data_IF_985634390944
#
_entry.id   IF_985634390944
#
_cell.length_a   1.000
_cell.length_b   1.000
_cell.length_c   1.000
_cell.angle_alpha   90.00
_cell.angle_beta   90.00
_cell.angle_gamma   90.00
#
_symmetry.space_group_name_H-M   'P 1'
#
loop_
_entity.id
_entity.type
_entity.pdbx_description
1 polymer ?
#
# COMPACT_ATOMS: atom_id res chain seq x y z
N UNK A 1 39.24 -62.68 21.09
CA UNK A 1 38.49 -61.93 21.90
C UNK A 1 38.12 -60.62 21.52
N UNK A 2 37.54 -60.22 20.63
CA UNK A 2 37.17 -58.44 20.28
C UNK A 2 35.86 -58.18 20.77
N UNK A 3 36.09 -56.83 21.69
CA UNK A 3 35.15 -56.65 22.30
C UNK A 3 34.31 -55.87 21.09
N UNK A 4 32.69 -56.07 21.33
CA UNK A 4 31.86 -55.23 20.68
C UNK A 4 31.87 -53.94 21.15
N UNK A 5 31.94 -52.75 20.46
CA UNK A 5 31.47 -51.28 20.82
C UNK A 5 30.23 -51.20 20.49
N UNK A 6 28.72 -50.89 21.77
CA UNK A 6 27.55 -50.97 21.16
C UNK A 6 27.35 -49.46 20.59
N UNK A 7 27.14 -48.86 19.08
CA UNK A 7 26.74 -47.51 18.81
C UNK A 7 25.39 -47.57 19.37
N UNK A 8 25.24 -46.24 19.76
CA UNK A 8 23.79 -46.01 20.06
C UNK A 8 23.69 -45.20 19.32
N UNK A 9 23.00 -44.93 18.22
CA UNK A 9 22.11 -44.76 17.68
C UNK A 9 20.72 -43.46 18.22
N UNK A 10 21.01 -42.19 18.39
CA UNK A 10 20.18 -41.44 18.56
C UNK A 10 19.50 -40.91 18.14
N UNK A 11 18.37 -41.21 17.92
CA UNK A 11 17.03 -40.79 17.20
C UNK A 11 17.17 -39.12 17.17
N UNK A 12 16.93 -38.15 16.56
CA UNK A 12 16.32 -37.14 16.72
C UNK A 12 15.21 -36.89 15.95
N UNK A 13 13.99 -36.36 16.61
CA UNK A 13 12.90 -36.03 16.06
C UNK A 13 12.47 -35.19 15.04
N UNK A 14 12.83 -35.27 13.91
CA UNK A 14 12.57 -34.19 12.72
C UNK A 14 11.28 -33.39 12.86
N UNK A 15 11.16 -32.76 13.35
CA UNK A 15 9.94 -31.48 13.32
C UNK A 15 9.92 -31.00 12.04
N UNK A 16 8.75 -31.47 11.41
CA UNK A 16 8.03 -30.95 9.97
C UNK A 16 7.69 -29.87 10.56
N UNK A 17 8.10 -28.66 10.10
CA UNK A 17 7.41 -27.29 10.36
C UNK A 17 6.42 -27.01 9.54
N UNK A 18 4.77 -27.36 9.43
CA UNK A 18 4.35 -26.96 8.56
C UNK A 18 3.88 -25.44 8.64
N UNK A 19 4.19 -24.58 7.72
CA UNK A 19 4.50 -23.69 7.33
C UNK A 19 2.93 -23.37 6.67
N UNK A 20 1.88 -23.29 7.83
CA UNK A 20 0.31 -22.79 7.18
C UNK A 20 0.33 -21.66 6.36
N UNK A 21 0.19 -21.42 4.83
CA UNK A 21 0.42 -20.65 3.90
C UNK A 21 -0.78 -19.94 4.27
N UNK A 22 -1.61 -19.15 5.33
CA UNK A 22 -2.30 -18.59 5.27
C UNK A 22 -2.54 -17.38 3.48
N UNK A 23 -3.38 -18.08 2.72
CA UNK A 23 -4.07 -17.15 1.82
C UNK A 23 -4.80 -16.31 2.15
N UNK A 24 -4.86 -15.75 1.35
CA UNK A 24 -6.58 -14.62 1.71
C UNK A 24 -7.77 -15.26 1.09
N UNK A 25 -8.49 -15.80 2.39
CA UNK A 25 -9.54 -16.37 1.93
C UNK A 25 -10.46 -15.55 2.27
N UNK A 26 -11.74 -15.31 1.51
CA UNK A 26 -12.94 -14.84 1.34
C UNK A 26 -13.66 -15.30 3.02
N UNK A 27 -14.50 -14.33 3.31
CA UNK A 27 -15.11 -14.75 4.29
C UNK A 27 -16.40 -13.82 4.25
N UNK A 28 -17.27 -13.66 3.11
CA UNK A 28 -18.14 -12.95 2.70
C UNK A 28 -19.65 -13.73 3.53
N UNK A 29 -19.90 -13.50 4.79
CA UNK A 29 -21.07 -13.85 5.19
C UNK A 29 -21.80 -12.31 5.70
N UNK A 30 -22.52 -11.34 4.97
CA UNK A 30 -23.29 -9.88 5.16
C UNK A 30 -24.40 -10.80 6.00
N UNK A 31 -24.23 -10.22 7.45
CA UNK A 31 -25.82 -10.87 8.47
C UNK A 31 -25.94 -9.02 8.59
N UNK A 32 -26.68 -8.28 7.55
CA UNK A 32 -27.56 -7.22 8.53
C UNK A 32 -28.45 -7.35 9.73
N UNK A 33 -28.01 -6.69 10.92
CA UNK A 33 -28.85 -6.73 11.28
C UNK A 33 -29.05 -4.81 12.19
N UNK A 34 -30.47 -4.93 12.54
CA UNK A 34 -31.02 -3.63 12.68
C UNK A 34 -30.37 -2.61 13.17
N UNK A 35 -30.40 -1.17 13.02
CA UNK A 35 -29.82 -0.24 13.54
C UNK A 35 -30.96 0.65 14.80
N UNK A 36 -30.80 0.04 15.97
CA UNK A 36 -31.63 0.75 17.08
C UNK A 36 -31.03 1.91 17.44
N UNK A 37 -31.38 3.01 17.14
CA UNK A 37 -30.68 4.58 17.62
C UNK A 37 -30.86 4.40 19.88
N UNK A 38 -29.52 4.81 19.84
CA UNK A 38 -29.13 5.65 20.97
C UNK A 38 -28.01 6.54 21.12
N UNK A 39 -28.40 7.73 20.79
CA UNK A 39 -27.48 9.14 21.03
C UNK A 39 -27.10 9.07 22.22
N UNK A 40 -25.72 8.54 22.59
CA UNK A 40 -25.04 9.02 24.04
C UNK A 40 -23.57 9.62 23.70
N UNK A 41 -23.20 11.06 23.81
CA UNK A 41 -22.32 12.02 24.21
C UNK A 41 -21.23 11.22 24.81
N UNK A 42 -19.87 11.13 24.12
CA UNK A 42 -18.97 10.92 25.09
C UNK A 42 -17.93 12.10 24.54
N UNK A 43 -18.16 12.97 25.03
CA UNK A 43 -17.94 14.11 25.11
C UNK A 43 -17.66 14.60 26.38
N UNK A 44 -17.13 14.18 27.32
CA UNK A 44 -16.49 15.04 28.74
C UNK A 44 -15.79 13.61 29.80
N UNK A 45 -14.68 13.54 29.95
CA UNK A 45 -13.91 13.31 30.72
C UNK A 45 -12.38 13.36 30.16
N UNK A 46 -12.21 14.18 30.12
CA UNK A 46 -10.41 14.55 30.33
C UNK A 46 -10.37 16.38 30.56
N UNK A 47 -10.49 16.44 31.68
CA UNK A 47 -9.90 17.83 32.06
C UNK A 47 -10.63 17.84 33.76
N UNK A 48 -9.51 17.56 34.56
CA UNK A 48 -9.53 18.11 35.64
C UNK A 48 -8.55 16.74 36.40
N UNK A 49 -7.45 17.76 36.51
CA UNK A 49 -5.98 17.61 37.54
C UNK A 49 -4.91 17.64 37.59
N UNK A 50 -4.55 19.30 37.87
CA UNK A 50 -3.50 19.69 38.84
C UNK A 50 -2.53 20.15 37.43
N UNK A 51 -2.36 21.79 37.43
CA UNK A 51 -1.99 22.72 37.39
C UNK A 51 -1.09 22.55 38.74
N UNK A 52 0.55 22.54 38.22
CA UNK A 52 1.86 23.66 39.59
C UNK A 52 2.73 22.50 38.95
N UNK A 53 3.40 23.23 38.35
CA UNK A 53 4.70 23.67 37.55
C UNK A 53 5.51 24.62 36.98
N UNK A 54 5.65 25.62 37.70
CA UNK A 54 6.65 27.13 36.54
C UNK A 54 7.30 26.59 36.16
N UNK A 55 7.13 27.27 34.81
CA UNK A 55 8.19 28.12 34.03
C UNK A 55 9.94 27.67 33.86
N UNK A 56 10.47 26.92 33.14
CA UNK A 56 11.10 27.62 31.82
C UNK A 56 10.69 27.31 30.44
N UNK A 57 11.09 28.50 29.78
CA UNK A 57 10.47 29.09 28.67
C UNK A 57 10.90 27.87 27.28
N UNK A 58 9.95 27.93 26.07
CA UNK A 58 10.39 28.33 24.47
C UNK A 58 9.58 28.98 23.81
N UNK A 59 9.99 30.09 23.08
CA UNK A 59 8.16 30.80 23.17
C UNK A 59 7.66 29.84 21.78
N UNK A 60 6.26 30.28 21.64
CA UNK A 60 5.59 30.08 20.49
C UNK A 60 5.74 30.64 19.52
N UNK A 61 6.39 30.24 18.43
CA UNK A 61 6.84 31.09 17.05
C UNK A 61 5.82 30.73 16.61
N UNK A 62 4.36 31.80 16.83
CA UNK A 62 3.40 32.40 16.15
C UNK A 62 3.91 32.53 14.86
N UNK A 63 3.88 31.42 13.74
CA UNK A 63 4.38 31.44 12.32
C UNK A 63 2.98 32.29 11.42
N UNK A 64 3.56 33.40 10.97
CA UNK A 64 2.59 34.17 10.58
C UNK A 64 1.95 33.49 9.22
N UNK A 65 0.87 33.61 8.87
CA UNK A 65 -0.11 33.30 7.60
C UNK A 65 0.80 33.88 6.38
N UNK A 66 1.93 32.94 5.76
CA UNK A 66 2.31 33.22 4.52
C UNK A 66 1.32 33.52 3.38
N UNK A 67 2.04 34.49 2.71
CA UNK A 67 0.27 35.12 1.52
C UNK A 67 0.34 34.06 0.42
N UNK A 68 -1.01 33.99 0.22
CA UNK A 68 -2.23 33.17 -1.21
C UNK A 68 -0.96 33.10 -2.41
N UNK A 69 -0.06 34.10 -2.56
CA UNK A 69 0.86 34.04 -3.92
C UNK A 69 1.56 32.49 -3.74
N UNK A 70 1.89 31.76 -3.10
CA UNK A 70 2.69 30.78 -3.11
C UNK A 70 2.58 29.74 -3.87
N UNK A 71 3.29 30.24 -4.93
CA UNK A 71 3.35 29.03 -5.99
C UNK A 71 3.91 27.78 -6.02
N UNK A 72 3.98 27.45 -4.72
CA UNK A 72 5.09 26.13 -4.29
C UNK A 72 4.24 25.28 -2.93
N UNK A 73 3.52 23.92 -3.59
CA UNK A 73 3.32 23.38 -2.61
C UNK A 73 3.55 21.79 -2.28
N UNK A 74 3.93 21.78 -1.02
CA UNK A 74 4.39 20.52 -0.65
C UNK A 74 3.62 19.53 -0.17
N UNK A 75 3.79 18.13 -0.49
CA UNK A 75 2.63 16.77 -0.57
C UNK A 75 3.22 16.11 0.20
N UNK A 76 3.12 15.92 1.48
CA UNK A 76 3.69 14.90 2.90
C UNK A 76 2.35 13.54 2.93
N UNK A 77 3.42 12.82 2.52
CA UNK A 77 2.70 11.59 2.03
C UNK A 77 2.85 10.38 3.18
N UNK A 78 2.50 9.18 3.35
CA UNK A 78 2.59 8.30 4.70
C UNK A 78 1.88 7.05 4.06
N UNK A 79 3.05 6.40 3.79
CA UNK A 79 2.46 4.83 3.20
C UNK A 79 2.40 3.70 4.48
N UNK A 80 2.07 2.76 3.86
CA UNK A 80 1.85 1.38 4.53
C UNK A 80 0.94 0.92 5.65
N UNK A 81 0.68 2.70 6.82
CA UNK A 81 -0.61 2.83 7.53
C UNK A 81 -1.70 2.24 7.52
N UNK A 82 -2.86 2.42 8.38
CA UNK A 82 -2.26 3.28 9.67
C UNK A 82 -1.82 2.37 10.84
N UNK A 83 -1.00 2.69 11.71
CA UNK A 83 -0.45 2.11 12.99
C UNK A 83 -0.66 2.95 14.23
N UNK A 84 -0.09 2.41 15.26
CA UNK A 84 -0.35 3.09 16.48
C UNK A 84 0.70 4.28 16.64
N UNK A 85 1.07 4.57 15.54
CA UNK A 85 1.66 5.90 15.04
C UNK A 85 1.51 6.84 14.21
N UNK A 86 0.15 6.56 14.19
CA UNK A 86 -0.67 7.50 13.26
C UNK A 86 -1.20 8.55 14.44
N UNK A 87 -1.32 8.33 15.13
CA UNK A 87 -2.60 9.60 15.80
C UNK A 87 -1.21 10.77 15.82
N UNK A 88 -0.26 10.21 16.45
CA UNK A 88 1.21 11.32 16.48
C UNK A 88 1.68 12.20 15.72
N UNK A 89 1.55 11.39 14.24
CA UNK A 89 1.46 11.87 12.55
C UNK A 89 0.40 13.09 12.68
N UNK A 90 -0.86 12.79 13.05
CA UNK A 90 -2.09 13.25 12.83
C UNK A 90 -2.13 14.60 13.72
N UNK A 91 -1.74 14.45 15.32
CA UNK A 91 -1.31 15.44 16.08
C UNK A 91 -0.59 16.49 15.88
N UNK A 92 0.89 15.97 14.98
CA UNK A 92 1.82 16.97 14.59
C UNK A 92 1.09 17.79 13.43
N UNK A 93 0.88 17.28 12.70
CA UNK A 93 -0.21 17.39 11.71
C UNK A 93 -1.13 18.76 11.65
N UNK A 94 -1.62 18.28 12.35
CA UNK A 94 -2.64 19.66 13.08
C UNK A 94 -2.30 20.76 13.60
N UNK A 95 -0.99 20.46 14.53
CA UNK A 95 -0.43 21.65 15.22
C UNK A 95 -0.21 22.62 14.33
N UNK A 96 0.69 21.82 13.39
CA UNK A 96 1.40 23.03 12.62
C UNK A 96 0.52 23.29 10.97
N UNK A 97 -0.73 23.06 11.30
CA UNK A 97 -1.65 23.38 10.29
C UNK A 97 -1.13 23.11 8.75
N UNK A 98 -0.88 21.84 8.89
CA UNK A 98 -0.64 21.10 7.49
C UNK A 98 -1.18 19.82 6.97
N UNK A 99 -1.46 20.02 6.00
CA UNK A 99 -2.55 18.80 5.23
C UNK A 99 -1.33 17.32 4.91
N UNK A 100 -1.71 16.49 4.39
CA UNK A 100 -1.02 15.23 4.29
C UNK A 100 -1.94 14.46 3.21
N UNK A 101 -1.41 13.47 2.72
CA UNK A 101 -2.20 11.68 2.56
C UNK A 101 -1.49 10.66 3.06
N UNK A 102 -2.32 10.09 3.19
CA UNK A 102 -2.22 8.34 3.87
C UNK A 102 -2.45 7.65 2.86
N UNK A 103 -1.53 6.86 2.57
CA UNK A 103 -1.72 5.91 1.20
C UNK A 103 -1.61 4.51 2.22
N UNK A 104 -2.89 3.86 2.29
CA UNK A 104 -3.29 3.21 3.64
C UNK A 104 -3.39 1.45 2.69
N UNK A 105 -3.16 0.89 4.11
CA UNK A 105 -3.42 -0.58 3.85
C UNK A 105 -4.34 -1.04 4.67
N UNK A 106 -5.16 -2.22 4.15
CA UNK A 106 -6.41 -2.17 5.41
C UNK A 106 -6.36 -3.11 6.74
N UNK A 107 -6.58 -2.75 7.65
CA UNK A 107 -6.60 -3.23 8.69
C UNK A 107 -8.06 -3.50 9.32
N UNK A 108 -7.98 -4.88 9.47
CA UNK A 108 -9.28 -5.29 10.52
C UNK A 108 -9.43 -4.64 12.37
N UNK A 109 -8.29 -4.14 12.89
CA UNK A 109 -9.10 -3.43 13.64
C UNK A 109 -9.56 -2.23 13.91
N UNK A 110 -10.83 -2.08 14.69
CA UNK A 110 -11.12 -0.84 14.88
C UNK A 110 -10.71 0.31 15.33
N UNK A 111 -10.19 -0.03 15.89
CA UNK A 111 -9.06 1.31 16.50
C UNK A 111 -8.28 1.82 15.51
N UNK A 112 -7.50 1.06 14.65
CA UNK A 112 -6.97 1.44 13.53
C UNK A 112 -7.94 2.36 12.69
N UNK A 113 -8.70 1.54 12.17
CA UNK A 113 -9.77 1.95 11.12
C UNK A 113 -10.22 3.84 12.06
N UNK A 114 -10.78 4.27 12.93
CA UNK A 114 -10.71 5.11 13.80
C UNK A 114 -9.76 6.31 13.81
N UNK A 115 -8.55 5.76 13.34
CA UNK A 115 -7.46 6.51 13.09
C UNK A 115 -7.55 7.06 12.05
N UNK A 116 -7.97 6.43 10.72
CA UNK A 116 -8.17 7.16 9.16
C UNK A 116 -9.13 7.87 9.40
N UNK A 117 -10.39 7.60 10.36
CA UNK A 117 -11.60 8.46 10.24
C UNK A 117 -11.15 10.05 10.75
N UNK A 118 -10.45 9.95 11.98
CA UNK A 118 -9.84 11.06 12.39
C UNK A 118 -8.79 11.83 11.41
N UNK A 119 -8.02 11.13 10.82
CA UNK A 119 -6.86 11.76 9.81
C UNK A 119 -7.80 12.39 8.98
N UNK A 120 -9.11 11.97 8.47
CA UNK A 120 -10.30 12.53 7.62
C UNK A 120 -10.88 14.01 8.23
N UNK A 121 -11.29 13.66 9.12
CA UNK A 121 -11.94 14.91 9.81
C UNK A 121 -11.64 16.18 9.65
N UNK A 122 -9.68 15.32 10.44
CA UNK A 122 -8.58 16.81 10.04
C UNK A 122 -8.31 17.09 8.86
N UNK A 123 -8.92 16.89 7.93
CA UNK A 123 -8.64 16.95 6.27
C UNK A 123 -7.46 16.94 5.97
N UNK A 124 -6.95 15.41 6.15
CA UNK A 124 -6.21 14.83 5.86
C UNK A 124 -6.95 13.83 4.44
N UNK A 125 -6.22 14.00 3.78
CA UNK A 125 -6.60 12.45 2.56
C UNK A 125 -6.24 11.16 2.57
N UNK A 126 -7.60 10.44 2.71
CA UNK A 126 -7.23 8.74 3.22
C UNK A 126 -6.92 8.54 1.40
N UNK A 127 -6.12 7.56 1.01
CA UNK A 127 -5.86 7.39 0.07
C UNK A 127 -5.69 5.63 -0.40
N UNK A 128 -5.75 4.83 -1.53
CA UNK A 128 -5.79 3.41 -1.46
C UNK A 128 -4.34 3.18 -1.68
N UNK A 129 -3.45 2.43 -0.68
CA UNK A 129 -2.04 1.69 -1.09
C UNK A 129 -2.36 -0.02 -1.63
N UNK A 130 -2.81 -0.59 -0.84
CA UNK A 130 -3.42 -2.51 -0.84
C UNK A 130 -4.36 -2.67 -0.34
N UNK A 131 -5.10 -3.94 -0.05
CA UNK A 131 -5.73 -4.12 0.94
C UNK A 131 -4.82 -5.68 1.41
N UNK A 132 -3.91 -6.12 0.87
CA UNK A 132 -3.20 -7.26 1.52
C UNK A 132 -1.55 -6.72 1.44
N UNK A 133 -1.08 -5.40 1.16
CA UNK A 133 -0.13 -5.52 0.37
C UNK A 133 0.86 -6.39 0.21
N UNK A 134 0.51 -7.56 -1.07
CA UNK A 134 1.24 -9.07 -1.19
C UNK A 134 1.75 -8.53 -2.35
N UNK A 135 3.09 -8.13 -2.88
CA UNK A 135 3.13 -7.99 -4.00
C UNK A 135 3.37 -9.23 -5.01
N UNK A 136 3.70 -10.44 -4.48
CA UNK A 136 3.12 -11.64 -5.36
C UNK A 136 1.96 -11.96 -5.83
N UNK A 137 1.04 -11.39 -4.62
CA UNK A 137 -1.09 -11.54 -5.32
C UNK A 137 -1.08 -10.64 -5.79
N UNK A 138 -1.12 -9.41 -5.65
CA UNK A 138 -1.67 -8.25 -5.66
C UNK A 138 -1.16 -7.86 -7.60
N UNK A 139 0.02 -7.66 -7.84
CA UNK A 139 0.81 -7.98 -9.38
C UNK A 139 0.86 -9.28 -9.95
N UNK A 140 -0.03 -10.33 -9.81
CA UNK A 140 -0.15 -11.36 -10.42
C UNK A 140 -0.76 -11.07 -11.78
N UNK A 141 -1.86 -10.26 -11.60
CA UNK A 141 -2.26 -10.03 -13.40
C UNK A 141 -3.38 -8.76 -12.20
N UNK A 142 -4.03 -8.24 -13.75
CA UNK A 142 -4.81 -7.19 -13.75
C UNK A 142 -6.15 -7.32 -13.07
N UNK A 143 -6.60 -8.32 -12.59
CA UNK A 143 -8.08 -8.72 -11.75
C UNK A 143 -7.44 -8.65 -10.56
N UNK A 144 -6.41 -9.12 -10.18
CA UNK A 144 -6.08 -9.41 -8.95
C UNK A 144 -5.49 -8.01 -7.96
N UNK A 145 -4.83 -7.45 -9.19
CA UNK A 145 -4.60 -5.67 -8.66
C UNK A 145 -6.39 -4.85 -8.21
N UNK A 146 -6.72 -4.82 -9.12
CA UNK A 146 -8.77 -4.40 -9.12
C UNK A 146 -9.40 -4.95 -7.98
N UNK A 147 -8.92 -6.16 -7.72
CA UNK A 147 -9.77 -6.40 -6.67
C UNK A 147 -9.44 -6.17 -5.18
N UNK A 148 -8.04 -6.11 -5.19
CA UNK A 148 -7.82 -5.57 -4.19
C UNK A 148 -7.55 -4.14 -4.06
N UNK A 149 -7.58 -3.46 -5.03
CA UNK A 149 -7.84 -1.96 -5.02
C UNK A 149 -9.29 -1.72 -4.51
N UNK A 150 -10.03 -2.29 -5.20
CA UNK A 150 -11.69 -2.25 -4.94
C UNK A 150 -11.98 -2.55 -2.97
N UNK A 151 -11.15 -3.63 -2.29
CA UNK A 151 -11.64 -3.82 -1.11
C UNK A 151 -10.98 -2.40 -0.46
N UNK A 152 -9.70 -2.50 -0.45
CA UNK A 152 -9.20 -1.63 0.31
C UNK A 152 -9.95 0.45 0.01
N UNK A 153 -10.76 0.13 -1.22
CA UNK A 153 -11.56 1.62 -1.41
C UNK A 153 -12.83 1.60 -0.91
N UNK A 154 -13.31 -0.02 -0.80
CA UNK A 154 -14.70 0.00 -0.07
C UNK A 154 -14.58 0.05 1.21
N UNK A 155 -13.09 -0.43 2.06
CA UNK A 155 -12.94 0.13 3.36
C UNK A 155 -12.33 1.45 3.41
N UNK A 156 -12.01 2.18 2.81
CA UNK A 156 -11.55 3.69 2.70
C UNK A 156 -13.55 4.23 2.44
N UNK A 157 -14.02 3.89 2.17
CA UNK A 157 -15.76 4.72 2.32
C UNK A 157 -16.11 4.24 3.01
N UNK A 158 -15.72 2.98 4.14
CA UNK A 158 -16.52 2.39 5.62
C UNK A 158 -16.27 3.63 6.65
N UNK A 159 -14.62 3.59 6.40
CA UNK A 159 -14.45 4.78 7.67
C UNK A 159 -14.50 5.90 7.13
N UNK A 160 -14.18 6.94 6.10
CA UNK A 160 -14.23 8.16 5.92
C UNK A 160 -15.62 8.86 5.34
N UNK A 161 -16.41 7.76 4.54
CA UNK A 161 -17.26 8.46 3.87
C UNK A 161 -17.39 8.34 2.56
N UNK A 162 -16.82 8.39 1.61
CA UNK A 162 -16.06 8.64 0.74
C UNK A 162 -15.51 7.62 -0.11
N UNK A 163 -15.36 7.06 -1.32
CA UNK A 163 -14.42 6.27 -2.23
C UNK A 163 -13.18 7.22 -2.92
N UNK A 164 -11.86 6.49 -2.66
CA UNK A 164 -10.70 7.36 -3.06
C UNK A 164 -10.61 7.02 -4.81
N UNK A 165 -10.19 8.36 -5.23
CA UNK A 165 -9.51 8.51 -6.67
C UNK A 165 -8.22 9.33 -6.48
N UNK A 166 -7.09 8.29 -5.46
CA UNK A 166 -5.78 8.34 -5.67
C UNK A 166 -5.28 7.33 -4.96
N UNK A 167 -4.50 6.51 -5.91
CA UNK A 167 -3.77 5.41 -5.62
C UNK A 167 -2.61 5.60 -5.78
N UNK A 168 -1.80 5.21 -4.36
CA UNK A 168 -0.04 4.35 -4.87
C UNK A 168 -0.14 3.23 -4.88
N UNK A 169 0.97 3.00 -5.93
CA UNK A 169 1.35 1.21 -6.27
C UNK A 169 2.31 0.97 -4.47
N UNK A 170 2.03 0.05 -4.42
CA UNK A 170 2.83 -0.49 -3.63
C UNK A 170 4.51 -1.22 -4.07
N UNK A 171 5.15 -0.11 -3.43
CA UNK A 171 6.52 -0.24 -4.41
C UNK A 171 6.94 0.52 -5.39
N UNK A 172 5.64 1.63 -5.61
CA UNK A 172 5.65 2.46 -6.70
C UNK A 172 5.57 2.05 -8.12
N UNK A 173 4.96 2.79 -9.39
CA UNK A 173 5.10 2.21 -10.61
C UNK A 173 5.97 1.49 -11.16
N UNK A 174 7.27 2.08 -10.67
CA UNK A 174 8.29 1.64 -11.48
C UNK A 174 9.40 0.64 -10.56
N UNK A 175 8.35 -0.32 -10.51
CA UNK A 175 8.51 -1.35 -9.27
C UNK A 175 9.61 -3.00 -10.39
N UNK A 176 10.15 -3.49 -9.50
CA UNK A 176 10.90 -4.20 -10.20
C UNK A 176 10.21 -5.63 -11.32
N UNK A 177 10.51 -6.03 -12.40
CA UNK A 177 9.98 -6.93 -13.54
C UNK A 177 9.43 -8.12 -13.11
N UNK A 178 10.37 -8.52 -11.71
CA UNK A 178 10.16 -9.79 -11.16
C UNK A 178 8.21 -9.11 -10.21
N UNK A 179 8.09 -8.48 -10.04
CA UNK A 179 6.69 -8.73 -9.49
C UNK A 179 5.92 -7.97 -10.17
N UNK A 180 5.94 -6.91 -11.37
CA UNK A 180 5.19 -6.15 -11.97
C UNK A 180 5.63 -6.55 -13.38
N UNK A 181 4.84 -7.51 -14.20
CA UNK A 181 5.48 -6.99 -15.95
C UNK A 181 4.80 -5.73 -16.43
N UNK A 182 5.24 -5.12 -17.61
CA UNK A 182 4.66 -4.36 -18.79
C UNK A 182 3.14 -4.53 -19.17
N UNK A 183 3.01 -5.49 -19.53
CA UNK A 183 1.95 -5.92 -20.32
C UNK A 183 0.39 -5.45 -19.06
N UNK A 184 0.51 -6.28 -17.68
CA UNK A 184 0.42 -6.04 -16.26
C UNK A 184 -0.17 -4.98 -15.68
N UNK A 185 1.31 -4.11 -15.71
CA UNK A 185 1.11 -2.32 -15.66
C UNK A 185 0.13 -1.75 -16.65
N UNK A 186 0.55 -1.71 -17.64
CA UNK A 186 -0.13 -1.23 -18.77
C UNK A 186 -2.07 -1.55 -18.64
N UNK A 187 -2.00 -2.83 -18.51
CA UNK A 187 -3.71 -3.33 -18.01
C UNK A 187 -4.11 -2.64 -16.83
N UNK A 188 -3.45 -2.22 -15.68
CA UNK A 188 -3.26 -1.92 -14.09
C UNK A 188 -4.05 -0.44 -14.66
N UNK A 189 -3.34 0.31 -15.58
CA UNK A 189 -3.41 1.70 -16.06
C UNK A 189 -4.61 2.42 -16.24
N UNK A 190 -4.78 0.97 -17.71
CA UNK A 190 -6.02 1.48 -18.19
C UNK A 190 -7.07 1.16 -17.43
N UNK A 191 -7.12 0.27 -16.55
CA UNK A 191 -8.31 0.07 -15.43
C UNK A 191 -8.47 1.06 -14.33
N UNK A 192 -7.51 1.45 -14.05
CA UNK A 192 -7.77 2.49 -12.91
C UNK A 192 -7.83 3.99 -13.70
N UNK A 193 -7.40 4.24 -15.17
CA UNK A 193 -7.75 5.54 -15.76
C UNK A 193 -9.14 5.08 -16.26
N UNK A 194 -10.49 4.31 -16.73
CA UNK A 194 -11.46 3.61 -16.79
C UNK A 194 -12.25 4.34 -15.65
N UNK A 195 -11.61 4.00 -14.05
CA UNK A 195 -12.43 4.54 -13.22
C UNK A 195 -12.26 5.68 -12.41
N UNK A 196 -11.48 6.42 -13.10
CA UNK A 196 -10.77 7.84 -12.93
C UNK A 196 -10.08 7.68 -11.65
N UNK A 197 -9.03 6.93 -11.54
CA UNK A 197 -8.46 6.85 -10.53
C UNK A 197 -6.92 6.97 -11.12
N UNK A 198 -6.62 7.97 -10.33
CA UNK A 198 -4.55 8.93 -10.20
C UNK A 198 -4.05 8.48 -9.59
N UNK A 199 -2.80 7.98 -10.03
CA UNK A 199 -1.89 6.99 -9.93
C UNK A 199 -0.92 8.40 -9.20
N UNK A 200 0.00 8.13 -7.82
CA UNK A 200 0.91 9.18 -7.55
C UNK A 200 1.86 8.01 -6.91
N UNK A 201 3.60 8.22 -7.63
CA UNK A 201 4.52 7.93 -7.34
C UNK A 201 4.97 8.84 -6.08
N UNK A 202 6.43 9.45 -5.64
CA UNK A 202 7.03 10.18 -5.12
C UNK A 202 7.94 10.68 -6.27
N UNK A 203 8.78 11.88 -5.61
CA UNK A 203 9.67 13.13 -6.51
C UNK A 203 10.91 13.35 -5.26
N UNK A 204 10.47 13.58 -4.12
CA UNK A 204 11.27 13.39 -2.85
C UNK A 204 11.07 12.20 -2.10
N UNK A 205 12.43 11.34 -1.70
CA UNK A 205 12.85 10.28 -0.83
C UNK A 205 13.16 10.31 0.68
N UNK A 206 12.61 10.40 1.44
CA UNK A 206 13.02 10.41 2.81
C UNK A 206 14.07 9.73 3.30
N UNK A 207 13.71 8.09 2.37
CA UNK A 207 14.91 7.19 3.09
C UNK A 207 14.21 6.24 3.63
N UNK A 208 13.22 6.32 4.50
CA UNK A 208 12.59 5.33 5.24
C UNK A 208 11.94 4.38 5.42
N UNK A 209 12.08 3.78 4.05
CA UNK A 209 11.68 2.85 3.23
C UNK A 209 12.47 1.62 3.50
N UNK A 210 14.04 2.11 3.93
CA UNK A 210 14.78 1.17 4.32
C UNK A 210 14.87 -0.01 5.03
N UNK A 211 15.12 -0.67 5.32
CA UNK A 211 15.16 -2.47 6.37
C UNK A 211 15.37 -1.63 7.50
N UNK A 212 16.28 -0.91 7.61
CA UNK A 212 16.91 -0.09 9.26
C UNK A 212 15.94 1.03 9.16
N UNK A 213 15.66 1.12 10.54
CA UNK A 213 15.34 2.70 11.09
C UNK A 213 16.30 3.66 10.59
N UNK A 214 15.88 4.79 10.17
CA UNK A 214 16.51 5.75 10.11
C UNK A 214 16.21 6.78 11.26
N UNK A 215 17.89 7.66 11.37
CA UNK A 215 17.52 8.88 12.53
C UNK A 215 16.57 9.84 11.96
N UNK A 216 16.33 10.68 12.83
CA UNK A 216 15.46 11.73 12.17
C UNK A 216 16.54 12.91 11.25
N UNK A 217 17.56 12.96 11.94
CA UNK A 217 18.63 13.91 10.88
C UNK A 217 18.46 13.24 9.57
N UNK A 218 19.27 11.57 9.34
CA UNK A 218 19.00 11.57 8.04
C UNK A 218 17.90 11.71 7.24
N UNK A 219 16.71 11.20 7.75
CA UNK A 219 15.72 11.46 7.06
C UNK A 219 15.35 13.48 6.32
N UNK A 220 15.62 14.38 7.57
CA UNK A 220 15.87 15.67 7.25
C UNK A 220 16.13 15.80 6.39
N UNK A 221 17.80 15.55 6.33
CA UNK A 221 19.11 15.58 5.18
C UNK A 221 18.44 15.13 4.09
N UNK A 222 17.80 14.33 3.90
CA UNK A 222 17.77 13.13 2.56
C UNK A 222 16.35 14.25 1.61
N UNK A 223 15.66 14.59 2.82
CA UNK A 223 14.64 15.88 2.07
C UNK A 223 14.94 16.97 1.70
N UNK A 224 15.88 17.66 2.36
CA UNK A 224 16.49 19.02 2.24
C UNK A 224 17.35 18.75 1.12
N UNK A 225 17.74 17.41 0.68
CA UNK A 225 18.90 17.50 -0.64
C UNK A 225 17.88 17.54 -1.90
N UNK A 226 16.45 17.41 -1.58
CA UNK A 226 15.89 16.84 -3.04
C UNK A 226 14.23 17.88 -3.59
N UNK A 227 13.95 17.97 -1.97
CA UNK A 227 12.66 18.82 -1.94
C UNK A 227 12.72 20.38 -2.76
N UNK A 228 13.86 21.09 -2.41
CA UNK A 228 13.84 22.52 -3.21
C UNK A 228 13.66 21.96 -4.72
N UNK A 229 13.73 20.60 -5.75
CA UNK A 229 14.14 20.79 -7.28
C UNK A 229 13.09 20.94 -7.79
N UNK A 230 11.51 20.71 -6.74
CA UNK A 230 10.36 20.81 -7.34
C UNK A 230 9.84 21.56 -6.35
N UNK A 231 8.56 22.15 -7.14
CA UNK A 231 7.63 23.50 -6.78
C UNK A 231 6.85 22.64 -5.97
N UNK A 232 6.20 21.38 -6.63
CA UNK A 232 5.48 20.06 -6.05
C UNK A 232 5.99 18.93 -5.26
N UNK A 233 6.69 19.06 -5.06
CA UNK A 233 7.87 17.85 -3.82
C UNK A 233 6.30 16.60 -3.27
N UNK A 234 6.66 15.73 -3.52
CA UNK A 234 6.05 15.05 -3.30
C UNK A 234 6.89 13.75 -2.34
N UNK A 235 6.67 13.72 -0.96
CA UNK A 235 7.71 13.37 0.11
C UNK A 235 6.94 12.14 0.26
N UNK A 236 7.76 11.38 0.26
CA UNK A 236 7.71 9.37 0.38
C UNK A 236 8.21 9.71 2.01
N UNK A 237 6.90 8.65 2.72
CA UNK A 237 7.89 8.50 4.06
C UNK A 237 5.97 7.32 4.29
N UNK A 238 6.73 6.61 5.57
CA UNK A 238 5.90 5.64 5.80
C UNK A 238 5.43 5.43 7.27
N UNK A 239 4.25 5.52 7.55
CA UNK A 239 3.39 5.26 8.98
C UNK A 239 3.42 3.70 9.56
N UNK A 240 4.70 3.39 9.84
CA UNK A 240 5.15 2.05 10.41
C UNK A 240 5.98 2.04 11.41
N UNK A 241 5.49 1.59 12.74
CA UNK A 241 5.83 1.65 14.19
C UNK A 241 7.56 1.81 14.23
N UNK A 242 8.17 1.10 13.39
CA UNK A 242 9.68 1.32 13.56
C UNK A 242 10.29 2.68 12.81
N UNK A 243 9.43 3.45 11.97
CA UNK A 243 10.11 4.78 11.61
C UNK A 243 9.68 5.84 12.34
N UNK A 244 10.35 5.73 13.69
CA UNK A 244 10.15 6.93 14.59
C UNK A 244 10.94 8.23 14.50
N UNK A 245 12.05 8.00 13.77
CA UNK A 245 13.05 8.89 13.29
C UNK A 245 11.90 9.63 12.40
N UNK A 246 11.18 9.33 11.44
CA UNK A 246 9.86 10.24 10.38
C UNK A 246 9.08 11.22 11.48
N UNK A 247 7.97 10.17 12.48
CA UNK A 247 7.68 11.06 13.85
C UNK A 247 8.77 12.34 14.33
N UNK A 248 9.65 12.11 14.55
CA UNK A 248 10.28 12.93 15.10
C UNK A 248 11.47 14.02 14.32
N UNK A 249 10.97 13.84 13.05
CA UNK A 249 11.41 14.91 11.80
C UNK A 249 10.87 15.50 11.28
N UNK A 250 9.38 14.89 11.88
CA UNK A 250 7.65 15.91 11.03
C UNK A 250 7.80 17.44 10.75
N UNK A 251 8.08 17.55 12.67
CA UNK A 251 7.71 18.91 12.59
C UNK A 251 9.33 19.82 12.09
N UNK A 252 10.21 19.65 11.90
CA UNK A 252 11.36 20.16 11.47
C UNK A 252 10.86 20.28 9.85
N UNK A 253 10.17 19.40 9.34
CA UNK A 253 10.32 19.28 7.91
C UNK A 253 9.10 20.17 7.55
N UNK A 254 8.00 20.32 8.21
CA UNK A 254 7.12 21.49 7.90
C UNK A 254 7.68 22.50 7.91
N UNK A 255 8.38 22.97 9.18
CA UNK A 255 8.84 24.03 9.44
C UNK A 255 9.69 24.60 8.58
N UNK A 256 10.41 24.06 7.71
CA UNK A 256 11.17 23.76 7.33
C UNK A 256 11.34 24.52 5.67
N UNK A 257 10.23 23.42 5.07
CA UNK A 257 9.72 23.64 3.79
C UNK A 257 8.50 25.10 4.09
N UNK A 258 7.78 25.22 5.32
CA UNK A 258 7.01 26.53 5.17
C UNK A 258 8.29 27.77 5.34
N UNK A 259 9.66 27.54 5.50
CA UNK A 259 10.66 28.70 6.14
C UNK A 259 11.35 28.62 4.35
N UNK A 260 10.91 27.43 3.04
CA UNK A 260 11.41 27.84 1.70
C UNK A 260 9.70 28.15 1.29
N UNK A 261 9.09 28.64 1.46
CA UNK A 261 7.61 29.22 0.86
C UNK A 261 7.07 28.39 0.43
N UNK A 262 6.57 27.07 0.95
CA UNK A 262 5.83 25.90 0.53
C UNK A 262 4.67 25.91 1.20
N UNK A 263 3.37 25.94 1.24
CA UNK A 263 2.12 25.71 1.68
C UNK A 263 2.23 24.14 1.70
N UNK A 264 1.26 23.56 2.34
CA UNK A 264 0.83 21.99 2.49
C UNK A 264 -0.56 21.38 1.76
N UNK A 265 -0.79 20.68 1.45
CA UNK A 265 -2.04 20.13 0.47
C UNK A 265 -1.85 18.52 0.29
N UNK A 266 -3.35 17.64 0.14
CA UNK A 266 -3.13 15.98 -0.44
C UNK A 266 -2.92 16.13 -1.99
N UNK A 267 -2.93 15.33 -2.51
CA UNK A 267 -2.51 14.65 -3.38
C UNK A 267 -3.44 14.99 -4.53
N UNK A 268 -4.91 14.99 -4.39
CA UNK A 268 -5.78 15.26 -5.06
C UNK A 268 -5.73 16.59 -5.60
N UNK A 269 -5.09 17.59 -4.96
CA UNK A 269 -4.80 19.19 -5.67
C UNK A 269 -3.36 19.11 -5.94
N UNK A 270 -2.90 18.15 -6.77
CA UNK A 270 -1.75 18.22 -7.47
C UNK A 270 -1.60 18.80 -9.06
N UNK A 271 -1.44 19.63 -9.61
CA UNK A 271 -1.60 19.57 -10.93
C UNK A 271 -0.80 18.86 -11.82
N UNK A 272 0.34 18.45 -11.32
CA UNK A 272 1.11 17.48 -12.05
C UNK A 272 1.27 16.16 -11.30
N UNK A 273 0.82 15.53 -11.40
CA UNK A 273 1.07 13.70 -10.23
C UNK A 273 2.89 13.08 -10.58
N UNK A 274 3.57 12.86 -9.12
CA UNK A 274 4.63 12.67 -9.24
C UNK A 274 4.40 10.99 -9.55
N UNK A 275 4.64 10.89 -11.27
CA UNK A 275 4.64 9.31 -11.80
C UNK A 275 5.81 8.79 -12.53
N UNK A 276 6.59 8.22 -11.60
CA UNK A 276 7.69 7.65 -11.94
C UNK A 276 7.93 6.81 -13.74
N UNK A 277 8.68 7.28 -14.70
CA UNK A 277 8.59 6.58 -15.66
C UNK A 277 8.81 4.95 -15.91
N UNK A 278 7.46 4.72 -16.58
CA UNK A 278 7.18 3.42 -16.85
C UNK A 278 8.30 3.23 -17.39
N UNK A 279 9.64 1.82 -17.06
CA UNK A 279 10.62 1.55 -17.78
C UNK A 279 10.59 1.35 -19.26
N UNK A 280 11.02 1.90 -19.95
CA UNK A 280 11.07 2.05 -21.81
C UNK A 280 12.63 1.36 -21.86
N UNK A 281 12.28 0.59 -22.64
CA UNK A 281 13.58 -0.38 -23.10
C UNK A 281 14.76 0.46 -24.21
N UNK A 282 14.30 1.41 -24.55
CA UNK A 282 14.92 2.04 -25.23
C UNK A 282 16.43 3.12 -25.29
N UNK A 283 17.23 2.83 -24.25
CA UNK A 283 18.29 3.29 -23.59
C UNK A 283 19.27 2.24 -23.22
N UNK A 284 18.81 0.66 -24.26
CA UNK A 284 20.12 -0.17 -24.24
C UNK A 284 20.30 -0.48 -25.34
N UNK A 285 20.57 0.63 -26.53
CA UNK A 285 20.32 0.34 -27.84
C UNK A 285 22.05 1.28 -28.08
N UNK A 286 22.39 2.54 -27.32
CA UNK A 286 23.84 3.15 -27.86
C UNK A 286 24.98 2.71 -27.03
N UNK A 287 25.25 2.06 -26.61
CA UNK A 287 26.26 1.31 -26.17
C UNK A 287 26.90 -0.13 -26.24
N UNK A 288 26.84 0.08 -27.78
CA UNK A 288 27.24 -0.90 -28.42
C UNK A 288 27.50 -1.22 -29.76
N UNK A 289 27.53 0.63 -30.18
CA UNK A 289 28.11 0.74 -31.75
C UNK A 289 29.18 1.68 -31.19
N UNK A 290 30.21 1.34 -30.79
CA UNK A 290 31.59 1.74 -30.98
C UNK A 290 32.96 0.79 -30.88
N UNK A 291 32.55 -0.09 -31.88
CA UNK A 291 34.22 -1.06 -32.00
C UNK A 291 34.17 -1.51 -33.60
N UNK A 292 34.06 -0.85 -34.75
CA UNK A 292 34.70 -1.43 -36.03
C UNK A 292 35.05 -0.57 -36.28
N UNK A 293 36.69 -0.77 -36.32
CA UNK A 293 37.82 -0.20 -36.65
C UNK A 293 37.72 -0.84 -37.93
N UNK A 294 37.55 -0.17 -39.19
CA UNK A 294 38.15 -0.21 -40.33
C UNK A 294 39.39 -0.92 -40.53
N UNK A 295 39.53 -2.10 -41.54
CA UNK A 295 41.11 -2.37 -42.33
C UNK A 295 40.57 -2.99 -43.71
N UNK A 296 40.91 -2.32 -44.69
CA UNK A 296 41.07 -2.01 -45.90
C UNK A 296 41.94 -3.22 -46.42
N UNK A 297 40.99 -3.30 -47.81
CA UNK A 297 41.54 -3.82 -49.22
C UNK A 297 41.98 -5.42 -48.94
N UNK A 298 41.83 -6.59 -49.73
CA UNK A 298 41.85 -7.25 -50.99
C UNK A 298 41.13 -7.81 -52.01
N UNK A 299 41.07 -8.13 -53.36
CA UNK A 299 39.95 -8.18 -53.89
C UNK A 299 39.64 -9.88 -54.88
N UNK A 300 38.84 -10.51 -54.92
CA UNK A 300 38.20 -11.13 -55.74
C UNK A 300 38.67 -12.19 -56.50
N UNK A 301 38.43 -13.78 -56.48
CA UNK A 301 37.44 -13.48 -57.57
C UNK A 301 36.05 -14.52 -57.91
N UNK A 302 35.06 -14.10 -58.69
CA UNK A 302 34.15 -14.39 -59.04
C UNK A 302 33.88 -16.06 -59.44
N UNK A 303 32.15 -16.00 -59.05
CA UNK A 303 31.68 -17.38 -60.14
C UNK A 303 30.22 -16.88 -59.58
N UNK A 304 29.55 -16.65 -61.19
CA UNK A 304 28.23 -17.24 -61.60
C UNK A 304 27.28 -17.77 -60.99
N UNK A 305 26.29 -16.83 -60.80
CA UNK A 305 24.42 -17.47 -61.26
C UNK A 305 23.87 -18.61 -61.19
N UNK A 306 22.90 -18.73 -60.21
CA UNK A 306 21.78 -18.74 -61.04
C UNK A 306 20.03 -18.73 -60.35
N UNK A 307 19.08 -17.78 -60.93
CA UNK A 307 17.80 -17.94 -60.94
C UNK A 307 17.02 -18.65 -61.16
N UNK A 308 15.87 -19.77 -59.96
CA UNK A 308 15.11 -20.31 -60.62
C UNK A 308 13.87 -20.46 -59.56
N UNK A 309 12.92 -19.93 -59.40
CA UNK A 309 11.79 -19.69 -58.89
C UNK A 309 10.15 -20.76 -59.16
N UNK A 310 9.83 -20.85 -57.37
CA UNK A 310 8.19 -21.43 -57.33
C UNK A 310 8.08 -22.76 -56.90
N UNK A 311 7.13 -23.02 -56.24
CA UNK A 311 6.08 -24.05 -56.27
C UNK A 311 5.45 -23.69 -55.17
N UNK A 312 4.17 -23.56 -55.77
CA UNK A 312 2.53 -23.74 -54.74
C UNK A 312 1.96 -25.34 -54.51
N UNK A 313 1.37 -24.95 -53.28
CA UNK A 313 0.29 -26.06 -53.09
C UNK A 313 -0.08 -25.86 -51.75
N UNK A 314 -1.31 -25.34 -51.33
CA UNK A 314 -2.36 -25.52 -51.17
C UNK A 314 -3.02 -27.03 -50.85
N UNK A 315 -3.91 -26.89 -49.93
CA UNK A 315 -5.32 -27.39 -49.65
C UNK A 315 -4.69 -28.47 -47.77
N UNK A 316 -5.53 -28.88 -47.17
CA UNK A 316 -6.68 -29.22 -46.73
C UNK A 316 -7.12 -28.96 -45.87
N UNK A 317 -8.66 -28.16 -45.27
CA UNK A 317 -9.54 -28.73 -44.17
C UNK A 317 -10.85 -29.75 -44.58
N UNK A 318 -11.20 -30.46 -43.68
CA UNK A 318 -11.82 -30.43 -42.50
C UNK A 318 -12.12 -31.73 -41.79
N UNK A 319 -12.83 -31.54 -40.65
CA UNK A 319 -14.58 -31.12 -40.42
C UNK A 319 -14.76 -31.31 -38.97
N UNK A 320 -15.38 -30.16 -38.69
CA UNK A 320 -15.99 -30.77 -37.29
C UNK A 320 -17.90 -31.17 -37.10
N UNK A 321 -18.40 -31.80 -36.67
CA UNK A 321 -19.66 -32.15 -36.07
C UNK A 321 -19.66 -32.51 -34.45
N UNK A 322 -20.64 -33.12 -33.65
CA UNK A 322 -22.34 -32.55 -33.78
C UNK A 322 -22.26 -32.23 -32.44
N UNK A 323 -23.51 -31.64 -32.09
CA UNK A 323 -24.49 -31.46 -30.59
C UNK A 323 -25.10 -32.47 -30.25
N UNK A 324 -25.49 -32.46 -28.96
CA UNK A 324 -26.61 -32.92 -28.48
C UNK A 324 -27.42 -32.26 -27.17
N UNK A 325 -28.70 -32.38 -27.02
CA UNK A 325 -29.51 -31.58 -26.59
C UNK A 325 -29.68 -32.52 -25.23
N UNK A 326 -30.19 -31.82 -24.00
CA UNK A 326 -30.89 -32.74 -23.37
C UNK A 326 -31.21 -31.74 -21.81
N UNK A 327 -32.24 -30.87 -21.86
CA UNK A 327 -32.93 -30.86 -20.71
C UNK A 327 -33.40 -31.74 -19.36
N UNK A 328 -32.81 -31.67 -17.98
CA UNK A 328 -33.62 -32.30 -17.04
C UNK A 328 -33.74 -31.60 -15.70
N UNK A 329 -34.59 -31.35 -15.46
CA UNK A 329 -35.68 -30.46 -14.53
C UNK A 329 -36.13 -31.47 -12.72
N UNK A 330 -35.40 -31.84 -11.47
CA UNK A 330 -36.51 -32.65 -10.54
C UNK A 330 -36.13 -31.65 -9.29
N UNK A 331 -36.73 -30.92 -8.83
CA UNK A 331 -37.36 -30.99 -7.52
C UNK A 331 -37.16 -31.67 -6.60
N UNK A 332 -37.03 -30.94 -5.29
CA UNK A 332 -37.85 -31.27 -3.85
C UNK A 332 -35.92 -32.04 -3.12
N UNK A 333 -35.94 -31.48 -1.91
CA UNK A 333 -36.52 -31.54 -0.79
C UNK A 333 -35.68 -30.83 0.01
N UNK A 334 -36.44 -29.84 0.95
CA UNK A 334 -36.05 -29.49 2.01
C UNK A 334 -35.92 -30.69 3.46
N UNK A 335 -35.34 -30.42 3.89
CA UNK A 335 -35.07 -31.74 5.78
C UNK A 335 -34.79 -30.56 6.38
N UNK A 336 -36.07 -30.14 7.07
CA UNK A 336 -35.19 -29.68 8.65
C UNK A 336 -35.26 -30.73 9.32
N UNK A 337 -34.32 -30.55 10.58
CA UNK A 337 -33.76 -31.27 11.66
C UNK A 337 -33.43 -30.12 12.84
N UNK A 338 -34.40 -29.78 14.19
CA UNK A 338 -34.13 -29.53 15.05
C UNK A 338 -34.57 -30.03 16.26
N UNK A 339 -32.95 -29.20 16.96
CA UNK A 339 -33.06 -29.85 18.55
C UNK A 339 -32.65 -28.88 19.02
N UNK A 340 -32.34 -29.27 20.14
CA UNK A 340 -33.35 -27.94 20.93
C UNK A 340 -32.06 -27.04 22.15
N UNK A 341 -32.57 -26.02 22.62
CA UNK A 341 -32.02 -25.08 23.46
C UNK A 341 -32.52 -25.62 24.93
N UNK A 342 -31.72 -25.69 25.65
CA UNK A 342 -32.16 -25.89 27.05
C UNK A 342 -31.26 -24.75 28.09
N UNK A 343 -31.87 -24.19 28.96
CA UNK A 343 -31.98 -23.13 29.48
C UNK A 343 -32.11 -23.73 30.88
N UNK A 344 -31.21 -23.43 31.77
CA UNK A 344 -31.95 -23.73 33.44
C UNK A 344 -30.90 -22.93 34.22
N UNK A 345 -31.02 -21.98 34.92
CA UNK A 345 -30.84 -21.46 36.22
C UNK A 345 -29.53 -20.85 37.03
N UNK A 346 -28.72 -20.28 36.96
CA UNK A 346 -29.51 -19.57 38.31
C UNK A 346 -29.27 -19.92 39.77
N UNK A 347 -28.26 -20.17 40.60
CA UNK A 347 -28.18 -19.97 41.81
C UNK A 347 -27.07 -19.34 42.46
N UNK A 348 -27.52 -18.22 43.31
CA UNK A 348 -25.94 -17.64 43.89
C UNK A 348 -24.94 -18.31 44.85
N UNK A 349 -24.14 -18.09 44.99
CA UNK A 349 -23.21 -17.88 46.10
C UNK A 349 -21.99 -16.03 46.45
N UNK A 350 -22.50 -15.28 47.00
CA UNK A 350 -21.82 -14.58 47.87
C UNK A 350 -21.04 -14.87 48.69
N UNK A 351 -19.87 -14.22 49.37
CA UNK A 351 -18.96 -14.45 50.58
C UNK A 351 -17.90 -14.95 50.26
N UNK A 352 -16.64 -14.73 50.42
CA UNK A 352 -16.31 -13.37 51.87
C UNK A 352 -14.72 -12.67 50.88
N UNK A 353 -14.33 -11.60 51.61
CA UNK A 353 -12.97 -11.10 51.68
C UNK A 353 -12.06 -11.71 52.46
N UNK A 354 -11.05 -12.01 52.80
CA UNK A 354 -9.63 -11.79 53.84
C UNK A 354 -8.64 -11.62 53.22
N UNK A 355 -7.61 -10.41 53.09
CA UNK A 355 -6.44 -10.15 52.92
C UNK A 355 -5.64 -10.53 54.16
N UNK A 356 -4.68 -10.27 54.26
CA UNK A 356 -3.32 -9.06 53.93
C UNK A 356 -2.52 -10.12 52.49
#
# INVERSE_FOLDING_TARGET
MFSLQKFSFILTPLLLSVSLISGCHDTGQHVVAPVSSSSVSVAQTISENVSKTESKGNPSRSAKPVSDDANKVAYLTFDDGPTEMTPKIIETLKQYQAKATFFVVYKSSEKLANYMKLASDEGNEIAAHSYCHNYKQIYRNVSSFMEDFEKVDQWIESVTGQRTKQLRFPGGSSISKKYLSKPVLNGILSALHDKGITHHDWNVSSGDASSKAQSKEKILENIKKEALKFDEPVILMHDVERNQGTLEALPEIIEWLRSKGYSFDTVSNIKHPAQHRAYSPSQEKESSQQHITVISSTPLPSVSSKVIPGVSSAISVPPAESDIDSSDRITSSFETSSVPVTSSEIISSVILQQSP
#
